data_IF_955581358421
#
_entry.id   IF_955581358421
#
_cell.length_a   1.000
_cell.length_b   1.000
_cell.length_c   1.000
_cell.angle_alpha   90.00
_cell.angle_beta   90.00
_cell.angle_gamma   90.00
#
_symmetry.space_group_name_H-M   'P 1'
#
loop_
_entity.id
_entity.type
_entity.pdbx_description
1 polymer ?
#
# COMPACT_ATOMS: atom_id res chain seq x y z
N UNK A 1 27.51 -48.58 -9.88
CA UNK A 1 28.03 -46.58 -9.74
C UNK A 1 26.48 -46.19 -9.82
N UNK A 2 26.12 -45.54 -8.16
CA UNK A 2 24.44 -45.23 -8.01
C UNK A 2 24.90 -43.23 -7.35
N UNK A 3 25.64 -42.59 -8.02
CA UNK A 3 25.68 -41.05 -8.29
C UNK A 3 24.39 -40.43 -8.31
N UNK A 4 23.32 -41.05 -7.15
CA UNK A 4 21.92 -40.04 -7.13
C UNK A 4 22.44 -38.83 -6.38
N UNK A 5 22.43 -37.87 -6.94
CA UNK A 5 22.04 -36.44 -6.72
C UNK A 5 21.54 -35.91 -5.69
N UNK A 6 22.17 -35.89 -4.45
CA UNK A 6 21.70 -35.44 -2.78
C UNK A 6 22.05 -33.28 -2.76
N UNK A 7 20.86 -33.05 -3.70
CA UNK A 7 21.27 -31.71 -3.30
C UNK A 7 20.67 -31.60 -1.94
N UNK A 8 21.48 -31.12 -0.93
CA UNK A 8 21.30 -30.68 0.56
C UNK A 8 20.21 -30.06 0.44
N UNK A 9 18.82 -29.92 1.21
CA UNK A 9 17.80 -29.43 1.33
C UNK A 9 18.53 -28.45 2.05
N UNK A 10 18.64 -26.90 2.14
CA UNK A 10 19.04 -26.19 3.58
C UNK A 10 18.26 -26.49 3.94
N UNK A 11 17.52 -26.83 5.18
CA UNK A 11 16.81 -27.03 5.99
C UNK A 11 16.93 -25.73 6.97
N UNK A 12 16.09 -25.14 6.54
CA UNK A 12 16.03 -23.24 7.14
C UNK A 12 15.92 -23.43 8.47
N UNK A 13 16.51 -22.98 9.88
CA UNK A 13 16.78 -22.97 10.67
C UNK A 13 15.32 -23.02 11.43
N UNK A 14 14.39 -23.61 12.69
CA UNK A 14 12.82 -23.30 12.50
C UNK A 14 12.65 -21.46 12.68
N UNK A 15 13.40 -21.23 13.98
CA UNK A 15 13.10 -20.24 14.12
C UNK A 15 13.53 -18.94 12.88
N UNK A 16 14.05 -19.45 11.89
CA UNK A 16 14.30 -18.36 10.51
C UNK A 16 13.28 -18.47 10.06
N UNK A 17 12.29 -19.46 9.79
CA UNK A 17 11.06 -19.54 9.13
C UNK A 17 10.04 -19.15 9.88
N UNK A 18 9.82 -19.13 11.21
CA UNK A 18 8.66 -18.30 11.76
C UNK A 18 9.29 -16.57 11.68
N UNK A 19 10.54 -16.21 11.24
CA UNK A 19 10.38 -14.78 11.37
C UNK A 19 10.32 -14.57 9.99
N UNK A 20 10.82 -15.73 8.73
CA UNK A 20 10.29 -15.43 7.70
C UNK A 20 8.34 -14.97 7.14
N UNK A 21 7.87 -16.09 8.22
CA UNK A 21 6.43 -15.65 7.68
C UNK A 21 5.82 -14.83 8.31
N UNK A 22 5.99 -14.37 9.73
CA UNK A 22 6.21 -12.82 10.02
C UNK A 22 6.26 -11.59 8.98
N UNK A 23 7.29 -11.70 8.94
CA UNK A 23 8.13 -10.70 8.02
C UNK A 23 7.46 -10.59 6.15
N UNK A 24 6.83 -11.96 5.83
CA UNK A 24 5.85 -11.97 4.82
C UNK A 24 4.67 -11.67 5.30
N UNK A 25 4.14 -11.72 6.17
CA UNK A 25 2.75 -11.24 6.53
C UNK A 25 2.83 -9.74 6.93
N UNK A 26 3.65 -9.31 7.29
CA UNK A 26 3.80 -7.69 7.38
C UNK A 26 4.09 -7.10 6.57
N UNK A 27 4.93 -8.12 5.23
CA UNK A 27 5.15 -7.32 3.70
C UNK A 27 3.71 -7.51 3.10
N UNK A 28 2.86 -8.58 2.85
CA UNK A 28 1.89 -8.45 1.93
C UNK A 28 0.83 -7.39 2.90
N UNK A 29 0.53 -7.23 4.05
CA UNK A 29 0.22 -6.38 5.11
C UNK A 29 0.90 -4.67 4.68
N UNK A 30 2.10 -4.46 4.47
CA UNK A 30 2.60 -3.05 4.17
C UNK A 30 2.65 -2.31 2.44
N UNK A 31 1.62 -3.86 1.69
CA UNK A 31 1.43 -3.71 -0.16
C UNK A 31 0.29 -3.93 -0.41
N UNK A 32 -0.73 -5.10 0.93
CA UNK A 32 -1.79 -5.04 0.56
C UNK A 32 -2.77 -3.58 0.52
N UNK A 33 -3.18 -2.90 -0.90
CA UNK A 33 -4.15 -2.33 -1.02
C UNK A 33 -4.85 -2.12 0.05
N UNK A 34 -5.82 -1.20 0.66
CA UNK A 34 -6.81 -0.67 1.88
C UNK A 34 -7.67 -1.53 1.82
N UNK A 35 -8.15 -1.85 0.77
CA UNK A 35 -9.41 -2.71 0.44
C UNK A 35 -8.85 -4.19 0.73
N UNK A 36 -7.44 -4.96 0.37
CA UNK A 36 -7.38 -6.02 1.61
C UNK A 36 -6.74 -6.18 2.80
N UNK A 37 -6.70 -5.22 3.16
CA UNK A 37 -6.37 -5.06 4.50
C UNK A 37 -7.65 -4.93 5.06
N UNK A 38 -8.79 -3.88 4.73
CA UNK A 38 -10.09 -4.11 4.93
C UNK A 38 -10.50 -5.38 5.52
N UNK A 39 -10.66 -6.42 3.86
CA UNK A 39 -11.39 -8.00 4.29
C UNK A 39 -10.13 -8.88 5.02
N UNK A 40 -8.94 -8.85 5.02
CA UNK A 40 -8.13 -9.79 6.08
C UNK A 40 -8.37 -8.83 8.12
N UNK A 41 -8.76 -7.50 7.51
CA UNK A 41 -9.24 -7.36 8.86
C UNK A 41 -10.37 -7.69 9.61
N UNK A 42 -11.74 -7.90 8.68
CA UNK A 42 -12.64 -8.04 8.54
C UNK A 42 -14.05 -7.15 9.02
N UNK A 43 -13.03 -5.97 8.50
CA UNK A 43 -14.00 -4.83 8.31
C UNK A 43 -14.28 -4.51 6.68
N UNK A 44 -15.28 -3.73 7.00
CA UNK A 44 -15.96 -3.20 5.41
C UNK A 44 -15.14 -2.37 4.89
N UNK A 45 -15.15 -3.35 3.46
CA UNK A 45 -14.25 -2.24 2.32
C UNK A 45 -14.30 -1.08 2.65
N UNK A 46 -13.79 0.03 2.41
CA UNK A 46 -14.15 1.22 2.26
C UNK A 46 -14.73 1.11 1.28
N UNK A 47 -16.18 2.00 1.32
CA UNK A 47 -17.32 2.19 -0.07
C UNK A 47 -16.52 3.18 -1.17
N UNK A 48 -15.68 3.76 -1.05
CA UNK A 48 -14.77 4.54 -1.53
C UNK A 48 -13.49 4.12 -2.21
N UNK A 49 -12.99 3.87 -3.11
CA UNK A 49 -11.47 4.15 -3.49
C UNK A 49 -10.82 5.45 -3.04
N UNK A 50 -9.81 5.34 -2.55
CA UNK A 50 -9.24 6.51 -2.63
C UNK A 50 -8.39 7.16 -4.07
N UNK A 51 -8.68 8.07 -3.90
CA UNK A 51 -8.57 9.20 -5.21
C UNK A 51 -7.08 9.91 -5.22
N UNK A 52 -6.26 10.13 -4.03
CA UNK A 52 -5.58 10.79 -4.13
C UNK A 52 -4.61 10.32 -3.15
N UNK A 53 -3.10 9.48 -3.70
CA UNK A 53 -2.35 8.78 -3.06
C UNK A 53 -0.82 9.79 -2.78
N UNK A 54 -0.80 10.18 -1.54
CA UNK A 54 1.14 10.69 -1.35
C UNK A 54 2.28 9.52 -1.81
N UNK A 55 3.20 9.95 -2.89
CA UNK A 55 3.78 8.59 -2.70
C UNK A 55 5.22 9.56 -2.70
N UNK A 56 6.28 8.86 -2.09
CA UNK A 56 7.73 9.57 -2.07
C UNK A 56 8.01 9.54 -3.31
N UNK A 57 8.99 10.32 -3.96
CA UNK A 57 9.49 10.66 -4.89
C UNK A 57 10.63 11.19 -5.14
N UNK A 58 11.84 10.92 -5.18
CA UNK A 58 13.12 11.40 -4.30
C UNK A 58 13.08 12.57 -2.91
N UNK A 59 13.31 13.45 -2.92
CA UNK A 59 13.22 13.98 -1.95
C UNK A 59 11.95 14.93 -1.70
N UNK A 60 10.87 14.47 -2.40
CA UNK A 60 9.61 15.23 -1.92
C UNK A 60 8.35 14.10 -2.38
N UNK A 61 7.48 14.54 -1.97
CA UNK A 61 6.20 14.02 -1.27
C UNK A 61 4.94 14.10 -2.68
N UNK A 62 4.89 13.46 -3.86
CA UNK A 62 3.71 13.59 -4.69
C UNK A 62 2.83 13.23 -4.13
N UNK A 63 1.27 13.94 -4.72
CA UNK A 63 0.18 13.82 -4.32
C UNK A 63 -0.26 13.11 -5.80
N UNK A 64 -1.01 12.44 -5.77
CA UNK A 64 -0.98 11.55 -7.31
C UNK A 64 -2.45 11.03 -7.22
N UNK A 65 -2.94 11.76 -8.63
CA UNK A 65 -4.61 11.10 -8.56
C UNK A 65 -4.30 9.89 -9.14
N UNK A 66 -4.97 8.79 -8.80
CA UNK A 66 -4.83 7.48 -8.90
C UNK A 66 -6.00 7.30 -10.12
N UNK A 67 -6.72 7.99 -10.30
CA UNK A 67 -7.88 7.60 -11.73
C UNK A 67 -7.03 8.46 -12.67
N UNK A 68 -6.20 9.41 -12.81
CA UNK A 68 -5.35 9.99 -13.62
C UNK A 68 -4.16 9.36 -14.39
N UNK A 69 -3.77 9.04 -12.80
CA UNK A 69 -2.13 8.58 -12.96
C UNK A 69 -1.19 9.84 -13.12
N UNK A 70 -1.90 11.02 -12.78
CA UNK A 70 -0.58 12.39 -12.92
C UNK A 70 -0.60 13.45 -11.35
N UNK A 71 0.23 13.55 -11.40
CA UNK A 71 0.68 14.45 -10.09
C UNK A 71 -0.11 15.63 -10.15
N UNK A 72 -0.73 15.36 -9.42
CA UNK A 72 -1.14 16.82 -8.74
C UNK A 72 -0.53 17.89 -8.27
N UNK A 73 0.25 17.50 -7.00
CA UNK A 73 0.87 18.77 -5.99
C UNK A 73 2.10 17.74 -5.55
N UNK A 74 3.01 18.82 -5.16
CA UNK A 74 4.14 17.55 -4.48
C UNK A 74 4.54 19.01 -3.31
N UNK A 75 4.98 18.23 -2.13
CA UNK A 75 5.26 18.83 -0.92
C UNK A 75 6.40 18.57 -0.44
N UNK A 76 7.11 19.02 0.02
CA UNK A 76 8.68 18.51 0.97
C UNK A 76 8.10 18.08 2.46
N UNK A 77 7.13 18.01 2.88
CA UNK A 77 6.93 17.87 4.18
C UNK A 77 5.75 16.41 3.59
N UNK A 78 5.78 15.74 4.45
CA UNK A 78 4.95 14.41 4.78
C UNK A 78 3.59 14.91 4.71
N UNK A 79 3.80 15.27 6.29
CA UNK A 79 2.36 15.69 6.93
C UNK A 79 1.53 17.01 6.20
N UNK A 80 2.13 18.04 5.39
CA UNK A 80 1.35 18.79 4.46
C UNK A 80 1.07 18.18 3.13
N UNK A 81 1.97 17.10 2.75
CA UNK A 81 1.24 16.61 1.50
C UNK A 81 0.10 15.52 1.74
N UNK A 82 -0.14 15.13 3.02
CA UNK A 82 -1.68 14.06 3.50
C UNK A 82 -2.50 15.19 3.57
N UNK A 83 -2.52 16.23 4.62
CA UNK A 83 -3.35 17.33 4.58
C UNK A 83 -3.77 17.81 3.64
N UNK A 84 -2.98 18.28 2.46
CA UNK A 84 -3.59 18.58 0.60
C UNK A 84 -4.27 17.48 0.07
N UNK A 85 -3.99 16.08 0.54
CA UNK A 85 -4.33 14.85 -0.48
C UNK A 85 -5.94 14.64 0.36
N UNK A 86 -5.98 14.62 1.64
CA UNK A 86 -7.47 14.44 2.84
C UNK A 86 -7.94 16.27 1.91
N UNK A 87 -7.66 17.49 1.75
CA UNK A 87 -8.26 18.55 0.96
C UNK A 87 -8.66 18.61 -0.18
N UNK A 88 -8.00 17.55 -0.90
CA UNK A 88 -8.53 17.15 -2.54
C UNK A 88 -9.47 16.18 -2.51
N UNK A 89 -9.47 15.05 -1.37
CA UNK A 89 -10.93 14.31 -1.54
C UNK A 89 -11.91 14.47 -1.08
N UNK A 90 -11.63 15.54 -0.10
CA UNK A 90 -12.96 16.48 0.64
C UNK A 90 -13.69 17.51 -0.74
N UNK A 91 -12.57 17.69 -1.28
CA UNK A 91 -13.18 18.40 -2.60
C UNK A 91 -14.14 17.49 -3.44
N UNK A 92 -13.46 16.62 -4.22
CA UNK A 92 -13.64 15.19 -4.75
C UNK A 92 -14.93 14.74 -4.61
N UNK A 93 -15.00 15.12 -3.27
CA UNK A 93 -16.70 14.26 -2.74
C UNK A 93 -17.70 15.55 -2.54
N UNK A 94 -17.61 16.80 -2.98
CA UNK A 94 -18.12 17.81 -2.91
C UNK A 94 -18.91 18.40 -4.15
N UNK A 95 -18.23 17.46 -5.77
CA UNK A 95 -18.45 17.23 -6.93
C UNK A 95 -19.39 16.36 -7.13
N UNK A 96 -19.32 15.25 -6.29
CA UNK A 96 -20.30 13.88 -6.60
C UNK A 96 -21.25 13.69 -6.30
N UNK A 97 -21.56 14.86 -5.09
CA UNK A 97 -22.78 14.90 -4.46
C UNK A 97 -23.88 16.35 -4.44
N UNK A 98 -23.31 16.84 -6.13
CA UNK A 98 -23.97 18.46 -6.65
C UNK A 98 -24.29 18.19 -7.85
N UNK A 99 -24.17 17.27 -8.42
CA UNK A 99 -25.11 17.37 -10.11
C UNK A 99 -25.81 15.94 -9.98
N UNK A 100 -27.18 17.00 -9.43
CA UNK A 100 -28.82 16.26 -9.97
C UNK A 100 -29.54 17.01 -10.15
#
# INVERSE_FOLDING_TARGET
MKHATEIAQVEMHPLMQQRREVLNALFVRSHAARGEFARLAGLAAPDKKVRFQVRTVGNAYHIVDLVTGKTKAFRFNYQVALNMAIAFEKQANRLAEGVH
#
